data_IF_037837195746
#
_entry.id   IF_037837195746
#
_cell.length_a   1.000
_cell.length_b   1.000
_cell.length_c   1.000
_cell.angle_alpha   90.00
_cell.angle_beta   90.00
_cell.angle_gamma   90.00
#
_symmetry.space_group_name_H-M   'P 1'
#
loop_
_entity.id
_entity.type
_entity.pdbx_description
1 polymer ?
#
# COMPACT_ATOMS: atom_id res chain seq x y z
N UNK A 1 22.18 -4.86 -6.76
CA UNK A 1 20.65 -5.03 -7.65
C UNK A 1 19.67 -3.64 -7.19
N UNK A 2 19.52 -3.13 -8.96
CA UNK A 2 18.52 -2.12 -8.74
C UNK A 2 17.20 -2.52 -8.57
N UNK A 3 16.53 -2.04 -7.81
CA UNK A 3 15.17 -2.19 -7.81
C UNK A 3 13.91 -1.49 -9.30
N UNK A 4 14.07 -2.95 -9.97
CA UNK A 4 13.62 -1.81 -11.14
C UNK A 4 12.03 -2.92 -11.34
N UNK A 5 11.42 -3.74 -10.31
CA UNK A 5 10.54 -4.32 -10.76
C UNK A 5 8.91 -3.99 -10.37
N UNK A 6 9.27 -2.73 -10.18
CA UNK A 6 7.66 -1.91 -9.50
C UNK A 6 7.80 -0.53 -10.78
N UNK A 7 8.18 -0.43 -11.88
CA UNK A 7 7.87 0.65 -12.79
C UNK A 7 7.26 0.98 -13.64
N UNK A 8 6.06 -0.37 -13.76
CA UNK A 8 4.32 0.45 -14.29
C UNK A 8 3.48 -0.28 -13.32
N UNK A 9 2.46 0.11 -13.40
CA UNK A 9 0.96 -0.65 -13.12
C UNK A 9 0.61 -1.58 -13.29
N UNK A 10 0.69 -2.26 -14.72
CA UNK A 10 0.58 -3.69 -14.90
C UNK A 10 1.57 -4.74 -14.23
N UNK A 11 2.93 -4.22 -13.62
CA UNK A 11 3.76 -5.47 -13.04
C UNK A 11 3.20 -5.42 -11.64
N UNK A 12 2.93 -4.06 -11.02
CA UNK A 12 2.58 -4.21 -9.57
C UNK A 12 0.95 -4.94 -9.99
N UNK A 13 -0.06 -4.88 -10.66
CA UNK A 13 -0.95 -5.28 -10.90
C UNK A 13 -1.01 -6.66 -10.68
N UNK A 14 0.11 -7.47 -11.89
CA UNK A 14 0.61 -8.94 -11.61
C UNK A 14 0.58 -9.47 -10.05
N UNK A 15 1.66 -8.90 -9.66
CA UNK A 15 2.17 -8.98 -8.19
C UNK A 15 1.10 -8.89 -7.52
N UNK A 16 0.04 -8.01 -7.20
CA UNK A 16 -1.18 -7.86 -6.62
C UNK A 16 -1.82 -9.46 -6.54
N UNK A 17 -2.08 -9.51 -7.82
CA UNK A 17 -3.00 -11.21 -8.18
C UNK A 17 -2.25 -11.94 -7.44
N UNK A 18 -0.82 -12.20 -7.79
CA UNK A 18 -0.35 -13.50 -7.60
C UNK A 18 -0.03 -13.31 -6.07
N UNK A 19 -0.13 -12.45 -4.99
CA UNK A 19 0.19 -12.53 -3.85
C UNK A 19 -1.24 -12.79 -2.99
N UNK A 20 -2.47 -12.40 -4.05
CA UNK A 20 -3.98 -12.40 -3.55
C UNK A 20 -3.91 -14.21 -3.82
N UNK A 21 -3.61 -14.60 -4.82
CA UNK A 21 -4.01 -16.17 -5.15
C UNK A 21 -2.87 -16.85 -3.83
N UNK A 22 -1.85 -16.40 -3.40
CA UNK A 22 -0.99 -17.27 -2.25
C UNK A 22 -1.81 -17.20 -1.50
N UNK A 23 -2.30 -15.86 -0.63
CA UNK A 23 -3.15 -15.62 0.77
C UNK A 23 -4.39 -16.96 0.22
N UNK A 24 -4.47 -16.86 -0.57
CA UNK A 24 -6.25 -17.82 -0.83
C UNK A 24 -6.13 -19.08 -0.54
N UNK A 25 -4.63 -19.51 -0.69
CA UNK A 25 -4.32 -21.23 -0.74
C UNK A 25 -3.47 -21.71 0.55
N UNK A 26 -3.05 -20.87 1.10
CA UNK A 26 -2.35 -20.33 2.82
C UNK A 26 -3.86 -20.39 3.57
N UNK A 27 -4.65 -19.47 3.74
CA UNK A 27 -6.08 -19.33 4.27
C UNK A 27 -6.75 -20.64 4.68
N UNK A 28 -6.51 -20.94 5.77
CA UNK A 28 -7.22 -22.12 7.21
C UNK A 28 -5.85 -23.28 7.49
N UNK A 29 -4.85 -23.03 6.48
CA UNK A 29 -3.63 -23.82 6.86
C UNK A 29 -2.64 -23.04 7.84
N UNK A 30 -2.30 -20.93 7.34
CA UNK A 30 -1.48 -20.51 8.21
C UNK A 30 -2.13 -19.20 7.78
N UNK A 31 -2.77 -18.74 8.48
CA UNK A 31 -3.85 -17.55 8.47
C UNK A 31 -2.87 -16.02 9.01
N UNK A 32 -1.89 -16.70 9.81
CA UNK A 32 -0.82 -14.86 9.69
C UNK A 32 -0.14 -14.92 8.31
N UNK A 33 0.56 -15.66 7.89
CA UNK A 33 1.40 -15.74 6.28
C UNK A 33 0.03 -15.31 5.02
N UNK A 34 -1.31 -15.75 5.12
CA UNK A 34 -2.15 -15.18 4.49
C UNK A 34 -2.54 -13.99 4.74
N UNK A 35 -2.46 -13.65 6.28
CA UNK A 35 -2.39 -12.17 6.38
C UNK A 35 -1.73 -11.36 5.52
N UNK A 36 -0.12 -11.43 5.89
CA UNK A 36 0.90 -11.21 5.29
C UNK A 36 0.73 -10.77 3.59
N UNK A 37 0.15 -12.09 3.26
CA UNK A 37 0.08 -12.15 1.67
C UNK A 37 -0.65 -11.31 0.93
N UNK A 38 -2.16 -10.99 1.76
CA UNK A 38 -3.08 -10.24 1.58
C UNK A 38 -2.50 -8.86 1.91
N UNK A 39 -1.75 -8.52 2.85
CA UNK A 39 -1.31 -7.41 2.74
C UNK A 39 -0.40 -6.35 1.37
N UNK A 40 0.78 -7.53 0.89
CA UNK A 40 1.59 -7.37 -0.04
C UNK A 40 0.72 -7.42 -1.39
N UNK A 41 -0.36 -8.29 -1.20
CA UNK A 41 -1.24 -7.80 -2.47
C UNK A 41 -1.57 -6.40 -2.55
N UNK A 42 -2.60 -5.57 -1.29
CA UNK A 42 -2.93 -4.75 -1.81
C UNK A 42 -1.85 -3.49 -1.58
N UNK A 43 -0.43 -3.16 -0.94
CA UNK A 43 0.70 -3.00 -1.39
C UNK A 43 1.03 -2.88 -3.00
N UNK A 44 0.68 -4.08 -3.55
CA UNK A 44 0.98 -4.03 -5.09
C UNK A 44 -0.04 -2.92 -5.65
N UNK A 45 -1.36 -3.31 -4.92
CA UNK A 45 -2.37 -2.50 -5.86
C UNK A 45 -2.55 -0.80 -5.29
N UNK A 46 -2.05 -0.04 -4.29
CA UNK A 46 -1.86 1.21 -3.94
C UNK A 46 -0.42 1.49 -5.23
N UNK A 47 0.93 0.61 -5.50
CA UNK A 47 1.65 1.15 -5.73
C UNK A 47 1.17 1.43 -7.35
N UNK A 48 0.09 0.43 -8.24
CA UNK A 48 -0.70 0.46 -9.68
C UNK A 48 -1.33 2.32 -9.28
N UNK A 49 -1.87 2.05 -8.22
CA UNK A 49 -2.61 3.59 -8.30
C UNK A 49 -1.84 4.81 -8.34
N UNK A 50 -0.76 4.77 -7.42
CA UNK A 50 0.59 6.06 -7.79
C UNK A 50 0.78 5.72 -8.76
N UNK A 51 1.26 5.10 -9.77
CA UNK A 51 1.73 5.38 -10.98
C UNK A 51 0.33 5.28 -11.88
N UNK A 52 -0.43 5.09 -11.78
CA UNK A 52 -1.55 5.76 -12.57
C UNK A 52 -2.01 6.82 -12.11
N UNK A 53 -2.10 7.49 -10.70
CA UNK A 53 -3.07 8.65 -10.75
C UNK A 53 -2.39 9.74 -11.33
N UNK A 54 -3.48 10.95 -11.79
CA UNK A 54 -2.68 11.73 -12.79
C UNK A 54 -2.27 13.29 -11.62
N UNK A 55 -2.80 12.97 -10.59
CA UNK A 55 -1.94 14.28 -9.55
C UNK A 55 -1.06 13.87 -9.47
N UNK A 56 0.08 12.96 -9.60
CA UNK A 56 1.08 13.03 -9.70
C UNK A 56 2.11 14.16 -10.80
N UNK A 57 1.08 14.33 -11.81
CA UNK A 57 1.80 14.69 -12.65
C UNK A 57 1.13 16.27 -13.04
N UNK A 58 0.23 16.88 -11.88
CA UNK A 58 0.18 18.13 -11.46
C UNK A 58 0.88 18.44 -10.21
N UNK A 59 1.69 19.51 -10.73
CA UNK A 59 2.53 19.15 -9.12
C UNK A 59 2.10 20.65 -8.50
N UNK A 60 1.13 21.62 -9.34
CA UNK A 60 0.73 22.48 -8.38
C UNK A 60 -0.48 21.80 -7.41
N UNK A 61 -1.16 20.98 -7.71
CA UNK A 61 -1.96 20.44 -7.10
C UNK A 61 -1.97 19.72 -5.91
N UNK A 62 -0.79 18.54 -7.11
CA UNK A 62 0.23 17.89 -5.60
C UNK A 62 0.67 18.43 -4.24
N UNK A 63 1.40 19.91 -4.69
CA UNK A 63 1.48 20.67 -3.38
C UNK A 63 0.86 21.38 -2.57
N UNK A 64 -0.59 21.74 -3.59
CA UNK A 64 -1.68 22.30 -2.46
C UNK A 64 -2.28 20.77 -1.78
N UNK A 65 -1.85 19.38 -1.76
CA UNK A 65 -2.37 19.05 -0.87
C UNK A 65 -1.29 18.70 0.18
N UNK A 66 -0.29 18.51 -0.09
CA UNK A 66 1.09 18.59 1.23
C UNK A 66 2.30 19.04 0.22
N UNK A 67 2.90 20.04 0.65
CA UNK A 67 4.08 20.42 0.36
C UNK A 67 5.17 19.62 -0.13
N UNK A 68 5.46 18.28 0.91
CA UNK A 68 6.57 17.77 0.95
C UNK A 68 6.53 16.73 -0.67
N UNK A 69 5.24 16.42 -0.94
CA UNK A 69 5.00 15.42 -2.13
C UNK A 69 5.53 16.45 -3.15
N UNK A 70 6.21 15.13 -4.21
CA UNK A 70 6.45 15.52 -5.73
C UNK A 70 6.23 14.62 -6.40
N UNK A 71 6.35 14.56 -7.73
CA UNK A 71 5.95 13.79 -8.34
C UNK A 71 6.62 12.30 -8.52
N UNK A 72 7.86 12.65 -8.68
CA UNK A 72 8.52 11.08 -8.12
C UNK A 72 7.99 10.29 -6.91
N UNK A 73 7.62 10.94 -6.06
CA UNK A 73 6.90 10.36 -4.70
C UNK A 73 6.25 8.82 -5.33
N UNK A 74 5.43 8.97 -6.91
CA UNK A 74 4.91 7.76 -7.74
C UNK A 74 5.56 6.48 -7.68
N UNK A 75 6.76 6.12 -7.06
CA UNK A 75 7.46 4.99 -7.34
C UNK A 75 8.03 5.06 -5.89
N UNK A 76 7.40 5.38 -4.95
CA UNK A 76 7.98 5.55 -3.68
C UNK A 76 7.52 3.85 -3.01
N UNK A 77 8.78 3.17 -2.28
CA UNK A 77 8.93 1.63 -2.15
C UNK A 77 9.01 1.42 -0.86
N UNK A 78 9.21 2.55 0.13
CA UNK A 78 9.44 2.26 1.00
C UNK A 78 8.28 2.54 2.47
N UNK A 79 7.51 1.79 3.21
CA UNK A 79 6.33 1.64 3.90
C UNK A 79 5.87 3.12 4.73
N UNK A 80 7.56 3.32 5.64
CA UNK A 80 6.89 4.79 6.30
C UNK A 80 7.68 5.34 5.80
N UNK A 81 8.08 6.47 6.09
CA UNK A 81 8.58 8.09 5.70
C UNK A 81 9.61 8.15 6.33
N UNK A 82 11.18 8.49 6.00
CA UNK A 82 11.94 8.85 6.84
C UNK A 82 12.77 10.03 7.12
N UNK A 83 13.06 10.53 8.04
CA UNK A 83 13.91 11.38 8.04
C UNK A 83 15.48 11.51 7.35
N UNK A 84 14.99 11.97 6.21
CA UNK A 84 16.59 12.56 5.53
C UNK A 84 17.77 12.83 6.38
N UNK A 85 18.71 12.27 6.39
CA UNK A 85 20.06 13.11 7.59
C UNK A 85 20.53 14.39 7.79
N UNK A 86 20.02 15.51 6.50
CA UNK A 86 19.99 16.57 6.61
C UNK A 86 18.84 17.19 5.78
N UNK A 87 17.61 16.52 5.12
CA UNK A 87 17.01 17.48 5.11
C UNK A 87 14.96 17.05 5.11
N UNK A 88 14.45 17.51 4.01
CA UNK A 88 13.31 17.18 4.35
C UNK A 88 12.73 15.49 4.66
N UNK A 89 11.24 15.63 5.24
CA UNK A 89 11.00 14.31 5.51
C UNK A 89 10.50 13.45 4.46
N UNK A 90 11.21 12.57 4.20
CA UNK A 90 10.68 11.55 2.51
C UNK A 90 9.26 11.29 3.41
N UNK A 91 8.71 11.41 2.35
CA UNK A 91 7.08 10.42 2.70
C UNK A 91 7.32 8.93 2.20
N UNK A 92 6.75 8.37 2.74
CA UNK A 92 6.31 6.63 2.63
C UNK A 92 5.45 6.28 2.01
N UNK A 93 5.21 5.55 1.58
CA UNK A 93 3.53 4.59 0.95
C UNK A 93 2.29 4.82 2.15
N UNK A 94 2.68 4.87 3.05
CA UNK A 94 1.83 4.78 4.61
C UNK A 94 1.85 6.53 4.39
N UNK A 95 1.95 7.47 4.27
CA UNK A 95 2.35 8.87 4.42
C UNK A 95 1.39 9.03 3.13
N UNK A 96 1.96 9.08 2.10
CA UNK A 96 1.19 9.28 0.76
C UNK A 96 -0.70 9.01 0.60
N UNK A 97 -0.95 7.47 1.13
CA UNK A 97 -1.94 6.74 1.33
C UNK A 97 -2.95 7.55 1.99
N UNK A 98 -2.42 8.08 3.25
CA UNK A 98 -3.20 8.97 3.87
C UNK A 98 -3.52 10.32 3.68
N UNK A 99 -2.25 10.99 2.57
CA UNK A 99 -2.75 11.87 1.98
C UNK A 99 -3.99 12.07 0.94
N UNK A 100 -3.61 11.23 -0.07
CA UNK A 100 -4.55 10.57 -1.34
C UNK A 100 -5.42 10.18 -1.20
N UNK A 101 -5.21 9.38 -0.28
CA UNK A 101 -6.73 8.27 0.00
C UNK A 101 -7.23 7.93 0.96
N UNK A 102 -7.52 9.28 1.43
CA UNK A 102 -8.00 8.98 3.18
C UNK A 102 -8.87 8.42 3.39
N UNK A 103 -10.25 8.18 2.48
CA UNK A 103 -11.31 6.78 2.68
C UNK A 103 -10.85 5.53 3.03
N UNK A 104 -9.91 5.11 2.26
CA UNK A 104 -9.33 3.89 2.60
C UNK A 104 -7.85 3.70 3.29
N UNK A 105 -7.34 4.65 3.68
CA UNK A 105 -5.88 5.07 4.46
C UNK A 105 -6.13 3.88 5.46
N UNK A 106 -7.08 3.97 6.47
CA UNK A 106 -7.30 3.19 7.79
C UNK A 106 -7.06 2.01 7.49
N UNK A 107 -8.12 1.31 6.69
CA UNK A 107 -7.72 0.00 6.08
C UNK A 107 -6.24 -0.72 5.75
N UNK A 108 -5.60 0.06 4.56
CA UNK A 108 -4.36 0.13 4.40
C UNK A 108 -3.56 0.13 5.28
N UNK A 109 -3.48 0.98 6.26
CA UNK A 109 -2.84 0.82 7.66
C UNK A 109 -3.00 -0.29 8.16
N UNK A 110 -4.03 -0.72 8.45
CA UNK A 110 -4.80 -2.14 9.63
C UNK A 110 -3.45 -3.26 8.81
N UNK A 111 -3.98 -3.71 7.13
CA UNK A 111 -3.22 -4.44 7.07
C UNK A 111 -1.88 -4.16 6.93
N UNK A 112 -1.21 -3.14 6.94
CA UNK A 112 0.49 -2.93 7.32
C UNK A 112 0.84 -3.57 8.54
N UNK A 113 0.13 -2.81 9.20
CA UNK A 113 0.55 -3.43 10.67
C UNK A 113 -0.03 -5.01 11.05
N UNK A 114 -0.80 -5.11 10.57
CA UNK A 114 -0.92 -6.58 10.80
C UNK A 114 0.18 -7.68 10.33
N UNK A 115 0.42 -6.75 8.96
CA UNK A 115 1.44 -7.81 8.59
C UNK A 115 3.34 -6.95 9.33
N UNK A 116 3.25 -6.40 10.26
CA UNK A 116 4.32 -6.59 10.73
C UNK A 116 4.16 -6.89 11.81
N UNK A 117 2.90 -7.38 12.37
CA UNK A 117 2.98 -8.19 13.35
C UNK A 117 3.01 -9.22 13.84
N UNK A 118 2.96 -10.36 12.42
CA UNK A 118 3.05 -11.55 11.94
C UNK A 118 4.96 -11.58 11.70
N UNK A 119 5.05 -10.55 10.93
CA UNK A 119 6.56 -10.71 10.75
C UNK A 119 7.70 -10.13 11.61
N UNK A 120 7.67 -9.80 12.62
CA UNK A 120 8.65 -9.05 13.39
C UNK A 120 8.46 -9.04 14.74
N UNK A 121 6.44 -9.45 15.35
CA UNK A 121 6.52 -9.46 16.86
C UNK A 121 5.62 -10.75 17.46
N UNK A 122 4.56 -11.04 17.88
CA UNK A 122 4.05 -12.49 18.18
C UNK A 122 3.10 -12.78 17.47
N UNK A 123 2.85 -12.68 16.57
CA UNK A 123 2.11 -13.09 15.07
C UNK A 123 0.47 -11.78 15.07
N UNK A 124 -0.63 -12.45 14.55
CA UNK A 124 -1.80 -12.01 14.77
C UNK A 124 -2.56 -11.21 15.65
N UNK A 125 -1.42 -11.27 17.08
CA UNK A 125 -2.19 -11.14 18.46
C UNK A 125 -2.91 -10.12 18.36
N UNK A 126 -2.89 -9.11 18.32
CA UNK A 126 -3.79 -7.73 18.39
C UNK A 126 -5.05 -7.43 17.14
N UNK A 127 -4.62 -8.10 15.90
CA UNK A 127 -5.65 -8.56 14.82
C UNK A 127 -5.70 -9.73 14.71
N UNK A 128 -7.35 -9.49 14.06
CA UNK A 128 -8.21 -11.21 14.05
C UNK A 128 -8.39 -10.99 12.16
N UNK A 129 -7.48 -12.27 11.46
CA UNK A 129 -7.64 -12.53 10.47
C UNK A 129 -8.54 -12.42 9.53
N UNK A 130 -10.04 -12.19 10.10
CA UNK A 130 -10.82 -11.84 9.56
C UNK A 130 -11.30 -10.40 9.17
N UNK A 131 -10.71 -9.83 10.20
CA UNK A 131 -10.21 -8.20 10.10
C UNK A 131 -9.47 -8.09 9.11
N UNK A 132 -8.44 -8.71 8.50
CA UNK A 132 -7.76 -8.21 7.63
C UNK A 132 -7.87 -8.88 5.96
N UNK A 133 -8.92 -10.15 6.46
CA UNK A 133 -9.56 -10.31 5.10
C UNK A 133 -10.20 -9.42 4.52
N UNK A 134 -11.26 -8.51 5.79
CA UNK A 134 -12.35 -7.52 4.91
C UNK A 134 -11.50 -6.21 4.54
N UNK A 135 -10.24 -5.84 5.42
CA UNK A 135 -9.91 -4.46 5.05
C UNK A 135 -9.28 -5.08 3.67
N UNK A 136 -8.93 -6.23 3.55
CA UNK A 136 -8.24 -6.83 1.89
C UNK A 136 -9.68 -6.52 0.81
N UNK A 137 -10.45 -7.29 1.25
CA UNK A 137 -11.50 -7.27 0.08
C UNK A 137 -12.26 -5.63 -0.17
N UNK A 138 -12.23 -4.67 0.71
CA UNK A 138 -12.29 -2.99 0.78
C UNK A 138 -11.17 -2.62 -0.23
N UNK A 139 -10.24 -2.72 0.08
CA UNK A 139 -8.99 -2.26 -0.08
C UNK A 139 -8.98 -2.46 -2.13
N UNK A 140 -9.68 -3.88 -2.36
CA UNK A 140 -9.74 -4.86 -3.26
C UNK A 140 -10.89 -3.96 -4.43
N UNK A 141 -12.14 -3.80 -3.14
CA UNK A 141 -13.20 -3.06 -4.28
C UNK A 141 -12.82 -1.32 -4.42
N UNK A 142 -12.02 -1.09 -3.75
CA UNK A 142 -11.71 0.41 -3.89
C UNK A 142 -10.31 0.55 -5.16
N UNK A 143 -10.10 -0.45 -5.28
CA UNK A 143 -9.27 -0.48 -6.29
C UNK A 143 -9.75 -0.35 -7.32
N UNK A 144 -10.74 -1.17 -7.90
CA UNK A 144 -11.40 -1.81 -9.18
C UNK A 144 -12.31 -0.40 -8.82
N UNK A 145 -13.36 -0.25 -7.95
CA UNK A 145 -14.06 1.40 -8.48
C UNK A 145 -13.45 3.09 -8.78
N UNK A 146 -12.22 2.89 -8.54
CA UNK A 146 -11.41 3.95 -8.94
C UNK A 146 -11.37 4.96 -7.87
N UNK A 147 -11.93 4.44 -6.51
CA UNK A 147 -11.19 5.00 -5.17
C UNK A 147 -9.83 5.39 -4.87
N UNK A 148 -9.18 4.31 -5.34
CA UNK A 148 -7.60 4.97 -5.32
C UNK A 148 -7.12 5.62 -6.33
N UNK A 149 -7.84 7.02 -6.34
CA UNK A 149 -7.31 8.23 -7.38
C UNK A 149 -7.74 9.06 -6.28
N UNK A 150 -6.65 10.52 -6.70
CA UNK A 150 -7.05 11.57 -5.60
C UNK A 150 -7.70 12.40 -6.92
N UNK A 151 -8.42 13.10 -6.25
CA UNK A 151 -9.77 13.99 -6.60
C UNK A 151 -9.54 15.31 -6.61
#
# INVERSE_FOLDING_TARGET
>A
MTHSGLRTAQLCLERAVAMRESAERIEGHDDELAAVAYFYSAYHMVKAAFIEDPIFDELSRLQGLNPHLIPDDRFVTHHRGRLGGNGPRKLGVNDIVQILYPAVAPRYIRLHMASIAVRYESGLTAYSFVDVKSDYAEMSRAYVSGELKAH
#
